data_IF_289390735981
#
_entry.id   IF_289390735981
#
_cell.length_a   1.000
_cell.length_b   1.000
_cell.length_c   1.000
_cell.angle_alpha   90.00
_cell.angle_beta   90.00
_cell.angle_gamma   90.00
#
_symmetry.space_group_name_H-M   'P 1'
#
loop_
_entity.id
_entity.type
_entity.pdbx_description
1 polymer ?
#
# COMPACT_ATOMS: atom_id res chain seq x y z
N UNK A 1 -6.85 13.28 -2.21
CA UNK A 1 -6.66 12.06 -1.28
C UNK A 1 -7.25 12.75 -0.20
N UNK A 2 -6.75 13.22 0.82
CA UNK A 2 -7.52 13.45 1.63
C UNK A 2 -9.18 14.02 2.11
N UNK A 3 -9.64 14.67 1.04
CA UNK A 3 -10.98 14.64 1.05
C UNK A 3 -11.51 13.36 0.34
N UNK A 4 -11.37 12.52 0.09
CA UNK A 4 -11.89 10.83 -0.93
C UNK A 4 -11.43 9.48 0.72
N UNK A 5 -10.34 10.22 1.66
CA UNK A 5 -10.47 9.33 3.18
C UNK A 5 -11.20 9.95 3.91
N UNK A 6 -11.68 11.09 3.56
CA UNK A 6 -12.28 12.25 5.16
C UNK A 6 -11.15 12.44 6.16
N UNK A 7 -10.09 12.57 5.95
CA UNK A 7 -9.24 13.41 6.57
C UNK A 7 -8.88 14.60 6.67
N UNK A 8 -8.31 15.11 8.03
CA UNK A 8 -7.71 16.21 7.70
C UNK A 8 -6.82 16.85 6.68
N UNK A 9 -6.33 17.78 5.53
CA UNK A 9 -5.39 18.22 5.05
C UNK A 9 -4.02 18.05 5.29
N UNK A 10 -2.88 17.55 5.15
CA UNK A 10 -2.19 17.38 6.22
C UNK A 10 -1.96 16.18 7.00
N UNK A 11 -3.16 15.74 7.11
CA UNK A 11 -2.96 14.57 8.50
C UNK A 11 -1.89 13.16 7.41
N UNK A 12 -1.45 12.72 8.36
CA UNK A 12 -0.96 11.32 7.98
C UNK A 12 -1.30 10.26 7.46
N UNK A 13 -1.05 9.50 6.33
CA UNK A 13 -1.75 8.67 5.84
C UNK A 13 -0.28 7.49 5.43
N UNK A 14 -0.69 6.51 5.55
CA UNK A 14 -0.27 5.50 4.93
C UNK A 14 -0.34 4.68 3.11
N UNK A 15 0.82 5.37 2.48
CA UNK A 15 1.17 5.11 1.14
C UNK A 15 1.39 3.58 0.74
N UNK A 16 1.43 3.00 -0.40
CA UNK A 16 2.29 1.86 -1.56
C UNK A 16 1.76 1.93 -2.28
N UNK A 17 2.92 1.74 -2.92
CA UNK A 17 2.76 1.41 -4.55
C UNK A 17 3.40 -0.11 -4.48
N UNK A 18 2.72 -1.05 -5.40
CA UNK A 18 3.46 -2.57 -5.78
C UNK A 18 2.88 -2.93 -7.29
N UNK A 19 3.94 -3.09 -8.23
CA UNK A 19 3.48 -3.66 -9.30
C UNK A 19 3.61 -5.20 -9.01
N UNK A 20 2.50 -5.90 -9.72
CA UNK A 20 2.42 -6.77 -10.24
C UNK A 20 2.98 -7.90 -11.08
N UNK A 21 3.32 -8.97 -10.94
CA UNK A 21 3.92 -9.29 -12.14
C UNK A 21 3.47 -11.09 -12.14
N UNK A 22 3.37 -11.81 -13.21
CA UNK A 22 2.54 -13.06 -13.60
C UNK A 22 4.01 -13.99 -13.30
N UNK A 23 3.54 -15.48 -13.33
CA UNK A 23 4.51 -16.29 -12.60
C UNK A 23 6.02 -16.25 -13.62
N UNK A 24 5.82 -15.63 -15.27
CA UNK A 24 6.99 -15.48 -15.95
C UNK A 24 7.71 -14.04 -15.58
N UNK A 25 7.18 -13.33 -14.58
CA UNK A 25 7.57 -11.85 -14.68
C UNK A 25 7.53 -10.72 -15.38
N UNK A 26 6.36 -10.83 -16.07
CA UNK A 26 5.58 -9.76 -16.93
C UNK A 26 4.62 -9.15 -16.04
N UNK A 27 5.16 -7.81 -16.19
CA UNK A 27 4.10 -6.81 -15.58
C UNK A 27 2.74 -6.59 -16.11
N UNK A 28 1.84 -7.24 -14.95
CA UNK A 28 0.56 -7.17 -15.45
C UNK A 28 -0.03 -5.88 -14.94
N UNK A 29 -0.10 -4.67 -13.52
CA UNK A 29 -0.44 -4.00 -12.90
C UNK A 29 0.23 -3.25 -12.18
N UNK A 30 0.33 -1.80 -11.70
CA UNK A 30 0.50 -1.11 -11.25
C UNK A 30 -0.64 -0.33 -10.00
N UNK A 31 -0.45 -0.89 -8.79
CA UNK A 31 -1.44 -0.39 -7.83
C UNK A 31 -0.73 0.82 -6.46
N UNK A 32 -1.67 1.54 -6.85
CA UNK A 32 -1.09 3.00 -5.78
C UNK A 32 -2.40 2.84 -4.44
N UNK A 33 -1.75 2.96 -3.65
CA UNK A 33 -3.09 2.93 -1.88
C UNK A 33 -2.39 4.02 -1.31
N UNK A 34 -3.59 4.79 -0.67
CA UNK A 34 -3.51 5.29 0.39
C UNK A 34 -4.63 5.34 1.66
N UNK A 35 -3.72 4.37 2.89
CA UNK A 35 -5.02 4.51 3.66
C UNK A 35 -4.91 5.25 4.92
N UNK A 36 -5.79 5.92 5.77
CA UNK A 36 -5.83 6.46 6.79
C UNK A 36 -5.31 6.08 7.76
N UNK A 37 -4.22 7.00 8.37
CA UNK A 37 -2.96 5.83 8.93
C UNK A 37 -3.62 5.72 10.71
N UNK A 38 -4.54 6.14 10.99
CA UNK A 38 -5.26 5.52 12.52
C UNK A 38 -5.97 4.51 12.25
N UNK A 39 -6.14 4.24 11.41
CA UNK A 39 -7.41 3.01 11.22
C UNK A 39 -6.28 1.59 10.78
N UNK A 40 -5.64 1.87 9.98
CA UNK A 40 -4.87 0.79 8.91
C UNK A 40 -3.30 0.92 9.59
N UNK A 41 -2.89 -0.57 9.86
CA UNK A 41 -1.29 -1.02 10.34
C UNK A 41 -1.12 -2.02 9.06
N UNK A 42 0.06 -1.87 8.49
CA UNK A 42 0.91 -2.62 7.73
C UNK A 42 1.46 -3.69 8.67
N UNK A 43 1.57 -5.30 8.45
CA UNK A 43 2.26 -6.08 9.26
C UNK A 43 2.99 -6.88 8.20
N UNK A 44 4.64 -6.71 8.35
CA UNK A 44 5.39 -8.06 7.27
C UNK A 44 5.88 -8.78 8.49
N UNK A 45 5.62 -10.15 8.06
CA UNK A 45 6.03 -11.13 8.65
C UNK A 45 7.45 -11.74 7.92
N UNK A 46 8.93 -12.08 8.24
CA UNK A 46 9.72 -12.16 7.80
C UNK A 46 9.95 -13.74 7.99
N UNK A 47 10.35 -14.58 7.04
CA UNK A 47 10.38 -15.78 7.32
C UNK A 47 11.81 -15.62 7.01
N UNK A 48 12.70 -16.65 7.17
CA UNK A 48 14.19 -17.13 6.67
C UNK A 48 14.57 -18.43 6.05
N UNK A 49 13.21 -19.12 5.55
CA UNK A 49 13.55 -20.26 4.96
C UNK A 49 13.98 -20.42 3.57
N UNK A 50 15.64 -20.47 3.71
CA UNK A 50 16.42 -20.58 2.71
C UNK A 50 16.17 -22.33 2.33
#
# INVERSE_FOLDING_TARGET
IAKLLKIEEGAPILYYERVGCTALGEHVELVQCWYEATHYKFRIHLTTKI
#
